data_IF_821655657910
#
_entry.id   IF_821655657910
#
_cell.length_a   1.000
_cell.length_b   1.000
_cell.length_c   1.000
_cell.angle_alpha   90.00
_cell.angle_beta   90.00
_cell.angle_gamma   90.00
#
_symmetry.space_group_name_H-M   'P 1'
#
loop_
_entity.id
_entity.type
_entity.pdbx_description
1 polymer ?
#
# COMPACT_ATOMS: atom_id res chain seq x y z
N UNK A 1 -44.29 19.55 -1.08
CA UNK A 1 -43.12 19.46 -2.36
C UNK A 1 -41.78 19.88 -1.82
N UNK A 2 -41.08 19.47 -1.90
CA UNK A 2 -39.33 19.52 -1.93
C UNK A 2 -38.89 20.68 -1.08
N UNK A 3 -37.84 21.21 -0.55
CA UNK A 3 -36.76 21.30 -0.06
C UNK A 3 -35.90 20.61 0.84
N UNK A 4 -34.84 19.74 1.19
CA UNK A 4 -33.97 19.27 2.17
C UNK A 4 -33.52 18.55 1.15
N UNK A 5 -31.90 19.61 0.63
CA UNK A 5 -30.97 19.14 0.16
C UNK A 5 -30.02 20.18 -0.32
N UNK A 6 -29.62 21.11 0.90
CA UNK A 6 -28.84 22.13 1.57
C UNK A 6 -27.81 21.72 2.61
N UNK A 7 -27.24 20.05 2.96
CA UNK A 7 -26.35 20.19 3.13
C UNK A 7 -25.29 18.95 2.33
N UNK A 8 -24.74 19.37 1.80
CA UNK A 8 -23.55 19.02 1.38
C UNK A 8 -22.05 19.55 1.69
N UNK A 9 -21.24 18.78 3.11
CA UNK A 9 -20.24 19.62 3.61
C UNK A 9 -19.24 20.06 2.16
N UNK A 10 -18.75 21.22 2.71
CA UNK A 10 -17.20 21.38 1.52
C UNK A 10 -16.81 20.74 1.91
N UNK A 11 -16.06 20.01 0.53
CA UNK A 11 -14.84 19.53 0.07
C UNK A 11 -15.62 18.47 -0.76
N UNK A 12 -15.76 18.63 -1.97
CA UNK A 12 -15.03 17.75 -2.91
C UNK A 12 -13.36 18.15 -3.42
N UNK A 13 -12.80 17.58 -2.87
CA UNK A 13 -11.52 17.71 -3.56
C UNK A 13 -11.37 16.89 -5.21
N UNK A 14 -11.24 18.06 -6.31
CA UNK A 14 -11.46 17.35 -7.31
C UNK A 14 -10.29 15.62 -7.31
N UNK A 15 -11.11 14.93 -8.40
CA UNK A 15 -10.66 13.71 -8.51
C UNK A 15 -9.37 13.82 -8.83
N UNK A 16 -7.93 13.64 -8.40
CA UNK A 16 -7.00 13.56 -8.77
C UNK A 16 -5.85 15.02 -7.88
N UNK A 17 -6.55 15.58 -6.65
CA UNK A 17 -5.88 16.22 -5.65
C UNK A 17 -5.48 15.30 -5.06
N UNK A 18 -3.97 15.73 -4.98
CA UNK A 18 -3.45 14.56 -3.82
C UNK A 18 -3.60 15.49 -2.52
N UNK A 19 -3.66 15.07 -1.47
CA UNK A 19 -3.80 15.72 -0.12
C UNK A 19 -3.62 15.25 0.94
N UNK A 20 -2.50 16.15 1.84
CA UNK A 20 -1.64 15.64 3.00
C UNK A 20 -2.48 15.37 4.10
N UNK A 21 -2.17 14.62 4.45
CA UNK A 21 -2.43 13.93 6.12
C UNK A 21 -1.61 14.73 7.06
N UNK A 22 -2.00 15.27 8.13
CA UNK A 22 -1.64 15.89 8.92
C UNK A 22 -1.53 15.35 10.45
N UNK A 23 -2.43 14.57 10.35
CA UNK A 23 -2.63 13.64 11.92
C UNK A 23 -2.09 12.17 11.70
N UNK A 24 -0.92 12.24 12.63
CA UNK A 24 -0.43 10.91 12.73
C UNK A 24 -1.47 9.77 12.57
N UNK A 25 -0.55 8.48 11.68
CA UNK A 25 -1.34 7.20 10.81
C UNK A 25 -1.39 6.53 12.11
N UNK A 26 -2.72 6.03 12.65
CA UNK A 26 -3.31 5.01 13.55
C UNK A 26 -2.35 4.00 14.25
N UNK A 27 -2.20 3.62 15.16
CA UNK A 27 -1.17 2.51 15.48
C UNK A 27 -2.35 1.47 16.60
N UNK A 28 -2.18 0.97 15.60
CA UNK A 28 -3.46 -0.55 15.73
C UNK A 28 -2.57 -1.71 16.39
N UNK A 29 -1.52 -1.81 16.38
CA UNK A 29 -0.67 -2.71 16.84
C UNK A 29 0.62 -2.37 18.04
N UNK A 30 1.14 -3.84 18.58
CA UNK A 30 2.23 -3.15 19.49
C UNK A 30 3.57 -2.44 18.98
N UNK A 31 3.45 -1.81 17.72
CA UNK A 31 4.55 -0.71 17.22
C UNK A 31 3.72 0.35 16.59
N UNK A 32 4.28 1.26 16.10
CA UNK A 32 3.77 2.41 15.05
C UNK A 32 4.27 1.80 13.47
N UNK A 33 3.24 1.54 12.28
CA UNK A 33 3.15 1.40 11.36
C UNK A 33 4.52 1.52 10.64
N UNK A 34 4.73 0.46 10.09
CA UNK A 34 6.32 0.55 9.26
C UNK A 34 6.34 1.29 8.25
N UNK A 35 5.00 0.78 7.26
CA UNK A 35 5.02 2.02 6.36
C UNK A 35 3.64 2.56 5.97
N UNK A 36 3.25 3.67 5.32
CA UNK A 36 1.71 3.42 4.65
C UNK A 36 1.23 3.37 3.67
N UNK A 37 0.03 2.71 3.51
CA UNK A 37 -0.38 1.82 1.90
C UNK A 37 -1.14 3.51 1.83
N UNK A 38 -1.15 4.17 0.40
CA UNK A 38 -1.99 5.54 0.14
C UNK A 38 -2.32 4.75 -1.54
N UNK A 39 -3.48 5.28 -1.98
CA UNK A 39 -4.27 4.57 -2.63
C UNK A 39 -3.94 5.61 -3.61
N UNK A 40 -3.39 5.41 -4.95
CA UNK A 40 -3.46 6.07 -6.06
C UNK A 40 -4.51 6.59 -6.73
N UNK A 41 -6.16 6.20 -5.97
CA UNK A 41 -7.07 6.49 -6.23
C UNK A 41 -8.05 5.74 -5.34
N UNK A 42 -9.30 6.27 -5.74
CA UNK A 42 -10.63 5.57 -4.38
C UNK A 42 -10.78 4.38 -4.43
N UNK A 43 -10.75 3.54 -3.55
CA UNK A 43 -11.31 1.92 -3.77
C UNK A 43 -10.33 0.85 -4.14
N UNK A 44 -8.73 1.24 -4.31
CA UNK A 44 -7.77 0.80 -4.64
C UNK A 44 -7.36 -0.39 -3.99
N UNK A 45 -8.34 -0.58 -3.08
CA UNK A 45 -8.02 -1.79 -1.83
C UNK A 45 -7.17 -1.36 -0.77
N UNK A 46 -6.64 0.12 -0.75
CA UNK A 46 -5.68 0.56 0.59
C UNK A 46 -6.39 -0.01 2.14
N UNK A 47 -7.36 0.15 2.46
CA UNK A 47 -7.87 -0.25 3.88
C UNK A 47 -7.73 -1.92 3.90
N UNK A 48 -8.56 -2.85 2.96
CA UNK A 48 -7.95 -4.42 2.60
C UNK A 48 -6.59 -4.75 3.07
N UNK A 49 -5.71 -3.78 2.63
CA UNK A 49 -4.46 -4.31 2.40
C UNK A 49 -3.90 -3.96 3.80
N UNK A 50 -3.90 -2.47 4.43
CA UNK A 50 -3.39 -2.14 5.41
C UNK A 50 -4.06 -3.10 6.52
N UNK A 51 -5.63 -3.58 6.88
CA UNK A 51 -5.68 -4.40 7.58
C UNK A 51 -5.10 -5.98 8.04
N UNK A 52 -4.87 -6.25 6.44
CA UNK A 52 -4.27 -7.50 6.44
C UNK A 52 -2.54 -7.82 7.02
N UNK A 53 -1.97 -6.47 6.93
CA UNK A 53 -0.58 -6.20 6.71
C UNK A 53 -0.64 -5.02 8.77
N UNK A 54 0.06 -6.40 9.58
CA UNK A 54 -0.30 -5.82 10.71
C UNK A 54 1.03 -4.51 10.80
N UNK A 55 2.38 -4.17 10.05
CA UNK A 55 2.99 -3.48 9.50
C UNK A 55 2.75 -2.16 8.86
N UNK A 56 1.75 -2.24 8.18
CA UNK A 56 0.94 -1.09 7.24
C UNK A 56 0.24 -0.30 8.06
N UNK A 57 -0.58 1.00 7.76
CA UNK A 57 -1.35 1.77 7.77
C UNK A 57 -1.86 2.38 6.59
N UNK A 58 -3.42 2.42 6.49
CA UNK A 58 -4.28 3.02 5.73
C UNK A 58 -3.77 4.49 6.05
N UNK A 59 -3.68 5.24 4.82
CA UNK A 59 -3.60 6.76 4.80
C UNK A 59 -4.70 7.36 3.61
N UNK A 60 -5.09 6.50 2.86
CA UNK A 60 -6.44 6.51 1.80
C UNK A 60 -5.37 7.24 0.42
N UNK A 61 -6.19 8.27 0.29
CA UNK A 61 -5.38 8.97 -0.97
C UNK A 61 -4.34 10.29 -0.50
N UNK A 62 -4.18 10.17 0.81
CA UNK A 62 -3.35 11.73 1.26
C UNK A 62 -1.62 10.66 1.50
N UNK A 63 -0.82 11.65 1.35
CA UNK A 63 0.43 11.36 1.76
C UNK A 63 0.52 11.72 2.93
N UNK A 64 1.00 10.74 3.67
CA UNK A 64 1.31 10.81 5.65
C UNK A 64 2.26 11.75 5.90
N UNK A 65 2.36 13.31 6.05
CA UNK A 65 2.74 14.31 6.21
C UNK A 65 3.56 14.09 7.97
N UNK A 66 2.68 13.79 8.22
CA UNK A 66 3.11 13.15 9.78
C UNK A 66 4.46 12.97 10.21
N UNK A 67 5.26 13.62 10.87
CA UNK A 67 6.76 13.10 11.26
C UNK A 67 6.54 11.90 12.40
N UNK A 68 5.53 11.62 13.06
CA UNK A 68 5.40 11.16 14.49
C UNK A 68 4.92 9.64 13.88
N UNK A 69 4.55 9.38 12.67
CA UNK A 69 4.63 8.23 12.16
C UNK A 69 4.96 7.61 11.05
N UNK A 70 5.44 6.48 10.40
CA UNK A 70 6.08 6.17 9.42
C UNK A 70 5.64 7.11 8.34
N UNK A 71 6.62 7.64 7.20
CA UNK A 71 6.59 8.71 6.16
C UNK A 71 6.93 8.02 4.60
N UNK A 72 7.53 5.99 4.81
CA UNK A 72 7.31 5.10 3.93
C UNK A 72 6.22 4.87 3.16
N UNK A 73 6.21 4.94 2.02
CA UNK A 73 4.92 4.88 1.17
C UNK A 73 4.82 4.13 0.27
N UNK A 74 4.10 2.61 0.40
CA UNK A 74 3.38 1.97 -0.61
C UNK A 74 2.60 2.29 -1.73
N UNK A 75 2.12 2.84 -3.02
CA UNK A 75 1.23 3.48 -3.22
C UNK A 75 0.48 1.82 -3.92
N UNK A 76 -0.80 1.79 -3.77
CA UNK A 76 -1.73 0.94 -4.21
C UNK A 76 -2.39 1.53 -5.01
N UNK A 77 -2.65 0.96 -6.25
CA UNK A 77 -3.90 0.62 -7.91
C UNK A 77 -4.21 -0.46 -8.28
N UNK A 78 -5.30 -0.48 -8.74
CA UNK A 78 -6.18 -1.64 -9.49
C UNK A 78 -5.55 -1.82 -10.68
N UNK A 79 -5.58 -2.79 -10.85
CA UNK A 79 -5.11 -3.30 -12.30
C UNK A 79 -5.99 -3.09 -13.36
N UNK A 80 -6.41 -1.84 -13.12
CA UNK A 80 -7.11 -1.38 -14.37
C UNK A 80 -6.74 -0.12 -15.16
N UNK A 81 -6.50 0.27 -16.26
CA UNK A 81 -6.06 1.06 -17.44
C UNK A 81 -6.02 2.88 -16.25
N UNK A 82 -7.31 2.44 -15.95
CA UNK A 82 -7.43 3.95 -15.28
C UNK A 82 -6.31 4.18 -13.51
N UNK A 83 -6.66 2.94 -13.10
CA UNK A 83 -5.99 2.77 -11.90
C UNK A 83 -4.54 3.17 -11.85
N UNK A 84 -3.75 1.86 -12.99
CA UNK A 84 -2.31 2.79 -13.47
C UNK A 84 -2.09 4.21 -13.79
N UNK A 85 -3.10 4.72 -14.65
CA UNK A 85 -3.23 5.95 -14.67
C UNK A 85 -3.20 6.71 -13.48
N UNK A 86 -3.55 6.72 -12.43
CA UNK A 86 -3.59 7.73 -11.55
C UNK A 86 -2.40 6.87 -10.90
N UNK A 87 -1.72 6.36 -10.98
CA UNK A 87 -0.75 5.72 -10.37
C UNK A 87 0.49 6.47 -10.90
N UNK A 88 0.60 6.50 -11.96
CA UNK A 88 1.42 7.44 -13.03
C UNK A 88 0.71 9.13 -12.63
N UNK A 89 -0.08 9.06 -12.59
CA UNK A 89 0.04 11.10 -11.52
C UNK A 89 0.83 11.18 -10.22
N UNK A 90 0.31 9.48 -9.43
CA UNK A 90 0.56 9.92 -8.12
C UNK A 90 2.38 9.80 -8.19
N UNK A 91 2.98 9.22 -8.97
CA UNK A 91 4.20 8.69 -8.76
C UNK A 91 5.27 9.93 -9.74
N UNK A 92 4.52 10.48 -10.90
CA UNK A 92 5.52 11.52 -11.82
C UNK A 92 5.56 13.26 -11.03
N UNK A 93 4.14 13.18 -9.85
CA UNK A 93 4.25 14.19 -8.89
C UNK A 93 5.09 13.84 -7.88
N UNK A 94 5.41 12.46 -7.08
CA UNK A 94 6.55 12.58 -6.51
C UNK A 94 8.18 12.95 -6.82
N UNK A 95 7.98 11.94 -8.05
CA UNK A 95 9.36 12.16 -8.99
C UNK A 95 10.03 14.08 -8.98
N UNK A 96 9.30 14.27 -9.53
CA UNK A 96 9.18 15.95 -9.16
C UNK A 96 9.51 16.28 -7.89
N UNK A 97 9.02 15.91 -6.56
CA UNK A 97 9.21 16.34 -5.40
C UNK A 97 7.86 16.86 -5.25
N UNK A 98 6.95 16.93 -5.35
CA UNK A 98 5.24 17.54 -5.29
C UNK A 98 5.12 16.52 -4.41
N UNK A 99 5.68 16.65 -3.10
CA UNK A 99 5.36 15.52 -1.59
C UNK A 99 5.60 15.79 -0.54
N UNK A 100 5.10 15.94 0.48
CA UNK A 100 5.53 16.55 1.80
C UNK A 100 6.83 16.13 1.79
N UNK A 101 7.55 16.63 2.77
CA UNK A 101 9.11 16.97 3.37
C UNK A 101 8.98 15.35 4.55
N UNK A 102 10.40 14.61 4.04
CA UNK A 102 10.18 13.30 4.64
C UNK A 102 9.68 12.27 4.02
N UNK A 103 8.57 12.55 3.31
CA UNK A 103 7.72 11.42 2.93
C UNK A 103 8.53 10.80 1.67
N UNK A 104 8.98 9.05 0.96
CA UNK A 104 9.35 8.79 0.45
C UNK A 104 8.66 7.53 -0.38
N UNK A 105 8.38 7.60 -0.94
CA UNK A 105 8.40 6.45 -2.20
C UNK A 105 8.58 5.33 -2.30
N UNK A 106 8.43 4.14 -1.68
CA UNK A 106 9.15 2.67 -1.49
C UNK A 106 8.96 1.43 -2.64
N UNK A 107 7.24 1.78 -2.88
CA UNK A 107 6.91 0.54 -4.04
C UNK A 107 5.68 1.20 -4.76
N UNK A 108 5.37 0.19 -5.43
CA UNK A 108 3.65 0.63 -6.33
C UNK A 108 3.01 -1.10 -5.99
N UNK A 109 1.75 -1.02 -5.56
CA UNK A 109 1.15 -2.28 -5.09
C UNK A 109 0.22 -2.09 -6.43
N UNK A 110 0.13 -3.25 -7.00
CA UNK A 110 -0.67 -3.49 -8.45
C UNK A 110 -1.62 -4.94 -7.70
N UNK A 111 -3.14 -3.83 -7.38
CA UNK A 111 -4.09 -5.20 -6.77
C UNK A 111 -4.88 -5.56 -8.19
N UNK A 112 -5.16 -7.15 -8.87
CA UNK A 112 -5.51 -7.49 -9.52
C UNK A 112 -7.54 -6.87 -9.68
N UNK A 113 -7.84 -6.61 -10.86
CA UNK A 113 -9.17 -6.08 -10.98
C UNK A 113 -10.09 -7.16 -11.40
N UNK A 114 -9.92 -8.67 -11.31
CA UNK A 114 -10.90 -9.42 -12.02
C UNK A 114 -9.67 -10.81 -11.60
N UNK A 115 -10.66 -11.68 -11.58
CA UNK A 115 -9.70 -13.12 -11.49
C UNK A 115 -9.04 -13.48 -12.91
N UNK A 116 -8.00 -14.48 -13.11
CA UNK A 116 -6.95 -14.78 -14.49
C UNK A 116 -5.89 -13.50 -14.73
N UNK A 117 -5.65 -13.48 -15.71
CA UNK A 117 -4.87 -12.57 -16.08
C UNK A 117 -4.83 -11.49 -16.77
N UNK A 118 -4.07 -10.58 -16.28
CA UNK A 118 -4.30 -9.16 -16.66
C UNK A 118 -3.82 -9.21 -18.04
N UNK A 119 -4.96 -7.83 -18.47
CA UNK A 119 -4.79 -7.64 -20.17
C UNK A 119 -3.20 -7.17 -20.76
N UNK A 120 -2.59 -7.85 -21.59
CA UNK A 120 -1.44 -6.72 -21.75
C UNK A 120 -1.29 -5.57 -22.02
N UNK A 121 -2.44 -4.77 -21.94
CA UNK A 121 -2.22 -3.79 -22.08
C UNK A 121 -2.07 -3.14 -20.96
N UNK A 122 -2.84 -3.24 -19.80
CA UNK A 122 -2.36 -2.52 -18.62
C UNK A 122 -1.26 -3.12 -17.85
N UNK A 123 -0.58 -4.08 -17.94
CA UNK A 123 0.75 -5.40 -17.25
C UNK A 123 1.62 -4.15 -18.01
N UNK A 124 1.64 -4.44 -19.82
CA UNK A 124 2.98 -2.97 -20.34
C UNK A 124 2.79 -2.00 -19.83
N UNK A 125 1.98 -1.18 -19.33
CA UNK A 125 1.74 0.42 -18.69
C UNK A 125 1.80 0.79 -17.28
N UNK A 126 1.84 -0.89 -16.77
CA UNK A 126 2.04 -1.00 -15.27
C UNK A 126 3.43 -1.34 -14.90
N UNK A 127 4.11 -1.77 -16.12
CA UNK A 127 5.97 -2.30 -16.24
C UNK A 127 6.24 -0.95 -16.14
N UNK A 128 5.98 0.38 -16.93
CA UNK A 128 6.43 1.34 -17.34
C UNK A 128 6.93 2.02 -16.17
N UNK A 129 5.44 1.98 -15.25
CA UNK A 129 4.76 3.11 -14.35
C UNK A 129 5.56 2.77 -13.26
N UNK A 130 5.85 1.45 -13.47
CA UNK A 130 6.50 1.14 -12.15
C UNK A 130 8.51 1.21 -11.62
N UNK A 131 8.78 1.77 -13.17
CA UNK A 131 10.41 2.07 -13.28
C UNK A 131 10.17 3.72 -12.45
N UNK A 132 9.20 4.04 -11.87
CA UNK A 132 9.30 5.34 -11.11
C UNK A 132 9.78 5.33 -10.07
N UNK A 133 9.30 3.62 -9.28
CA UNK A 133 9.37 3.52 -7.68
C UNK A 133 10.60 1.69 -7.47
N UNK A 134 11.26 2.20 -6.31
CA UNK A 134 12.24 0.98 -6.30
C UNK A 134 11.72 -0.68 -6.48
N UNK A 135 10.41 -1.04 -5.76
CA UNK A 135 10.00 -1.78 -5.76
C UNK A 135 8.33 -1.87 -6.17
N UNK A 136 8.41 -3.20 -7.21
CA UNK A 136 6.62 -3.29 -7.42
C UNK A 136 6.28 -4.89 -6.95
N UNK A 137 4.92 -4.74 -6.95
CA UNK A 137 4.31 -5.64 -6.06
C UNK A 137 2.72 -5.96 -6.76
N UNK A 138 2.61 -7.32 -7.18
CA UNK A 138 1.56 -7.64 -7.36
C UNK A 138 0.40 -8.49 -6.16
N UNK A 139 -0.60 -8.19 -6.26
CA UNK A 139 -1.83 -9.02 -5.49
C UNK A 139 -2.70 -9.58 -6.22
N UNK A 140 -2.58 -10.77 -6.60
CA UNK A 140 -3.94 -11.22 -7.76
C UNK A 140 -4.85 -11.10 -6.83
N UNK A 141 -6.20 -11.59 -7.75
CA UNK A 141 -7.43 -11.83 -7.18
C UNK A 141 -7.61 -12.50 -6.31
N UNK A 142 -8.49 -12.17 -5.23
CA UNK A 142 -8.93 -12.96 -3.76
C UNK A 142 -9.96 -13.22 -3.82
N UNK A 143 -10.59 -13.93 -4.42
CA UNK A 143 -12.05 -14.95 -4.27
C UNK A 143 -12.66 -14.75 -2.94
N UNK A 144 -11.44 -15.16 -1.95
CA UNK A 144 -12.13 -15.53 -0.53
C UNK A 144 -12.67 -13.83 0.00
N UNK A 145 -12.47 -12.84 -0.12
CA UNK A 145 -12.61 -11.79 0.23
C UNK A 145 -14.01 -10.90 -0.06
N UNK A 146 -14.50 -11.82 -1.32
CA UNK A 146 -15.77 -11.49 -1.67
C UNK A 146 -16.92 -11.55 -0.64
N UNK A 147 -16.63 -13.19 -0.07
CA UNK A 147 -17.10 -13.56 0.87
C UNK A 147 -16.82 -13.64 1.81
N UNK A 148 -15.76 -12.39 2.83
CA UNK A 148 -15.89 -12.41 3.97
C UNK A 148 -16.83 -12.02 4.77
N UNK A 149 -17.05 -12.62 6.46
CA UNK A 149 -18.17 -12.22 6.44
C UNK A 149 -18.27 -11.21 7.68
N UNK A 150 -16.83 -10.92 7.54
CA UNK A 150 -17.05 -9.12 8.25
C UNK A 150 -15.80 -8.56 7.46
N UNK A 151 -16.32 -7.40 6.64
CA UNK A 151 -15.00 -6.86 5.78
C UNK A 151 -14.24 -5.29 6.33
N UNK A 152 -14.20 -5.80 8.23
CA UNK A 152 -13.89 -4.52 8.84
C UNK A 152 -12.82 -5.71 10.06
N UNK A 153 -13.13 -6.89 9.70
CA UNK A 153 -12.34 -7.86 10.73
C UNK A 153 -12.24 -8.95 9.98
N UNK A 154 -11.14 -8.49 9.25
CA UNK A 154 -9.95 -9.13 8.12
C UNK A 154 -9.08 -9.84 9.11
N UNK A 155 -8.58 -11.14 8.96
CA UNK A 155 -6.95 -11.84 9.43
C UNK A 155 -5.98 -11.24 9.22
N UNK A 156 -5.00 -10.61 10.42
CA UNK A 156 -4.02 -10.02 10.32
C UNK A 156 -2.48 -10.46 9.88
N UNK A 157 -1.89 -10.57 8.99
CA UNK A 157 -0.62 -11.12 9.23
C UNK A 157 0.64 -10.72 9.86
N UNK A 158 1.24 -10.56 10.25
CA UNK A 158 2.58 -10.45 10.93
C UNK A 158 3.68 -10.51 10.55
N UNK A 159 4.93 -10.18 10.26
CA UNK A 159 6.18 -10.75 9.85
C UNK A 159 6.62 -11.69 11.22
N UNK A 160 7.08 -12.66 10.47
CA UNK A 160 7.75 -14.08 11.31
C UNK A 160 8.74 -13.65 12.29
N UNK A 161 8.28 -13.99 13.52
CA UNK A 161 9.66 -13.80 14.81
C UNK A 161 10.37 -14.79 14.32
N UNK A 162 11.65 -14.82 14.55
CA UNK A 162 12.65 -16.06 14.60
C UNK A 162 12.37 -17.09 15.37
N UNK A 163 11.32 -17.17 16.72
CA UNK A 163 10.76 -17.87 17.41
C UNK A 163 9.49 -18.50 17.16
N UNK A 164 8.72 -17.48 16.06
CA UNK A 164 7.29 -18.04 16.13
C UNK A 164 6.97 -19.10 15.21
N UNK A 165 6.15 -20.19 15.75
CA UNK A 165 5.71 -21.61 15.04
C UNK A 165 4.71 -20.72 13.89
N UNK A 166 5.62 -21.77 12.54
CA UNK A 166 4.70 -20.94 10.97
C UNK A 166 3.17 -21.37 11.36
N UNK A 167 1.96 -21.09 10.82
CA UNK A 167 0.51 -21.07 10.87
C UNK A 167 0.55 -22.57 10.22
N UNK A 168 -0.39 -23.26 10.68
CA UNK A 168 -0.86 -24.40 10.04
C UNK A 168 -1.30 -24.68 9.10
N UNK A 169 -0.40 -25.77 8.39
CA UNK A 169 -0.53 -25.86 6.91
C UNK A 169 -1.68 -25.77 5.77
N UNK A 170 -3.07 -26.44 6.98
CA UNK A 170 -4.56 -26.60 6.48
C UNK A 170 -5.34 -24.91 6.59
N UNK A 171 -4.43 -24.07 7.27
CA UNK A 171 -5.25 -23.03 7.49
C UNK A 171 -5.24 -22.14 6.28
N UNK A 172 -6.81 -21.45 6.05
CA UNK A 172 -7.49 -21.45 4.99
C UNK A 172 -8.06 -19.65 5.66
N UNK A 173 -8.18 -18.24 4.64
CA UNK A 173 -9.35 -17.42 5.50
C UNK A 173 -10.69 -18.26 5.60
N UNK A 174 -11.83 -17.46 6.64
CA UNK A 174 -11.26 -16.50 6.97
C UNK A 174 -10.38 -16.58 8.14
N UNK A 175 -9.49 -17.56 8.87
CA UNK A 175 -8.48 -17.65 10.19
C UNK A 175 -7.16 -17.38 9.50
N UNK A 176 -7.20 -17.43 8.67
CA UNK A 176 -5.46 -16.59 8.21
C UNK A 176 -5.71 -15.83 6.87
N UNK A 177 -4.56 -14.69 6.45
CA UNK A 177 -4.89 -14.09 5.58
C UNK A 177 -3.94 -15.17 4.48
N UNK A 178 -5.07 -14.71 3.64
CA UNK A 178 -4.38 -14.87 1.91
C UNK A 178 -3.02 -15.14 1.97
N UNK A 179 -2.29 -16.50 1.60
CA UNK A 179 -1.08 -16.73 0.88
C UNK A 179 -0.35 -15.74 0.19
N UNK A 180 -0.85 -15.20 -0.95
CA UNK A 180 -0.21 -14.33 -1.69
C UNK A 180 -0.10 -12.50 -0.82
N UNK A 181 -1.32 -12.15 -0.18
CA UNK A 181 -1.17 -11.50 0.27
C UNK A 181 0.25 -11.26 1.67
N UNK A 182 0.15 -12.23 2.55
CA UNK A 182 1.63 -12.49 3.15
C UNK A 182 2.94 -12.17 2.58
N UNK A 183 2.89 -13.24 1.74
CA UNK A 183 3.85 -13.32 0.83
C UNK A 183 3.94 -12.13 0.62
N UNK A 184 3.27 -11.03 -0.67
CA UNK A 184 3.73 -9.60 -0.66
C UNK A 184 4.02 -8.99 1.00
N UNK A 185 3.43 -9.24 1.66
CA UNK A 185 4.05 -8.53 3.01
C UNK A 185 5.53 -8.19 3.56
N UNK A 186 5.92 -10.13 3.11
CA UNK A 186 6.81 -10.40 3.92
C UNK A 186 7.90 -9.70 2.54
N UNK A 187 7.18 -9.46 1.72
CA UNK A 187 8.60 -8.95 0.75
C UNK A 187 8.80 -7.55 0.60
N UNK A 188 7.73 -7.02 0.94
CA UNK A 188 7.47 -5.29 1.44
C UNK A 188 8.79 -5.07 2.40
N UNK A 189 8.12 -5.97 3.52
CA UNK A 189 9.00 -5.72 4.80
C UNK A 189 10.67 -6.19 4.45
N UNK A 190 10.84 -6.94 3.68
CA UNK A 190 12.43 -7.30 3.19
C UNK A 190 12.81 -6.36 2.50
N UNK A 191 12.20 -5.39 1.31
CA UNK A 191 12.79 -4.32 0.88
C UNK A 191 13.16 -3.89 1.79
N UNK A 192 12.10 -2.90 2.35
CA UNK A 192 12.28 -1.78 3.15
C UNK A 192 13.25 -2.25 4.08
N UNK A 193 13.95 -2.93 4.43
CA UNK A 193 14.90 -3.71 5.53
C UNK A 193 16.47 -3.43 4.80
N UNK A 194 16.01 -3.59 3.39
CA UNK A 194 17.15 -4.09 2.99
C UNK A 194 17.75 -2.24 2.24
N UNK A 195 16.88 -1.78 1.80
CA UNK A 195 17.25 -0.19 1.34
C UNK A 195 17.50 0.75 2.84
N UNK A 196 16.88 0.26 3.69
CA UNK A 196 17.69 0.81 5.18
C UNK A 196 19.17 0.42 5.50
N UNK A 197 19.64 -0.66 5.03
CA UNK A 197 20.93 -0.99 5.39
C UNK A 197 21.87 0.37 5.17
N UNK A 198 22.30 1.03 5.72
CA UNK A 198 23.69 1.53 5.51
C UNK A 198 24.52 0.69 4.65
N UNK A 199 25.17 1.85 3.42
CA UNK A 199 26.10 1.07 2.79
C UNK A 199 27.15 1.12 3.39
N UNK A 200 27.71 -0.12 3.59
CA UNK A 200 29.40 -0.17 4.35
C UNK A 200 30.22 0.19 3.33
N UNK A 201 30.62 1.89 3.75
CA UNK A 201 31.47 1.99 2.69
C UNK A 201 33.22 1.55 3.07
N UNK A 202 33.59 0.15 2.20
CA UNK A 202 34.63 -0.14 2.55
C UNK A 202 35.87 0.84 2.38
N UNK A 203 36.25 1.46 2.94
CA UNK A 203 37.49 2.28 3.19
C UNK A 203 38.48 1.01 2.80
N UNK A 204 39.13 1.59 2.09
CA UNK A 204 40.07 0.35 1.66
C UNK A 204 41.44 1.59 1.74
N UNK A 205 41.83 1.37 3.11
CA UNK A 205 43.38 1.95 3.24
C UNK A 205 44.38 0.72 3.12
N UNK A 206 44.65 0.71 1.41
CA UNK A 206 45.92 0.10 1.09
C UNK A 206 47.42 0.91 1.72
N UNK A 207 48.01 0.14 2.08
CA UNK A 207 49.59 0.57 2.53
C UNK A 207 50.68 0.64 0.89
#
# INVERSE_FOLDING_TARGET
MSAAYDHYPPEHTPPGTLTWRREPLPVTGPYPPLFAVMGAHGFAGTTTLAQMWAPAADTGTSWPAHHTTTQLVIVAARGTLDGIRAAANVLRAADRGDIPDGVRVCGLVVVAARPGNCPKEISRYANTVSELVPHRYNVDWCEPLMCAPESHRLPVWTPPRPDELPPPKKAQFPDVVPKQIAAVGQQICTDLLNDHKPSHTSSGVRP
#
